data_IF_641542583947
#
_entry.id   IF_641542583947
#
_cell.length_a   1.000
_cell.length_b   1.000
_cell.length_c   1.000
_cell.angle_alpha   90.00
_cell.angle_beta   90.00
_cell.angle_gamma   90.00
#
_symmetry.space_group_name_H-M   'P 1'
#
loop_
_entity.id
_entity.type
_entity.pdbx_description
1 polymer ?
#
# COMPACT_ATOMS: atom_id res chain seq x y z
N UNK A 1 9.98 7.82 8.93
CA UNK A 1 11.09 7.35 7.67
C UNK A 1 11.53 8.82 7.80
N UNK A 2 12.25 8.82 7.09
CA UNK A 2 13.43 10.27 6.33
C UNK A 2 13.41 9.48 4.75
N UNK A 3 12.58 9.90 3.64
CA UNK A 3 12.42 9.47 2.48
C UNK A 3 13.48 10.33 1.81
N UNK A 4 14.29 9.80 1.82
CA UNK A 4 16.03 10.28 0.36
C UNK A 4 15.11 10.95 -0.66
N UNK A 5 14.29 10.40 -1.52
CA UNK A 5 14.03 10.47 -2.43
C UNK A 5 12.50 11.61 -2.72
N UNK A 6 12.02 12.35 -1.47
CA UNK A 6 11.32 13.09 -1.38
C UNK A 6 11.27 14.29 -1.62
N UNK A 7 12.80 15.03 -1.57
CA UNK A 7 12.64 16.33 -2.44
C UNK A 7 12.74 16.23 -4.20
N UNK A 8 12.80 15.04 -4.39
CA UNK A 8 12.50 14.53 -6.29
C UNK A 8 11.15 14.91 -6.63
N UNK A 9 10.13 14.21 -5.43
CA UNK A 9 9.14 14.69 -5.77
C UNK A 9 8.31 15.38 -5.66
N UNK A 10 9.26 16.51 -5.08
CA UNK A 10 8.52 17.94 -4.29
C UNK A 10 9.12 18.73 -5.74
N UNK A 11 10.30 18.41 -6.32
CA UNK A 11 10.62 19.56 -7.72
C UNK A 11 10.10 18.84 -8.73
N UNK A 12 9.50 17.52 -8.89
CA UNK A 12 8.34 17.33 -10.35
C UNK A 12 7.05 18.38 -10.00
N UNK A 13 6.57 17.65 -8.74
CA UNK A 13 5.27 18.65 -8.41
C UNK A 13 5.26 19.79 -8.89
N UNK A 14 6.22 20.73 -8.25
CA UNK A 14 6.79 22.10 -8.56
C UNK A 14 6.99 22.11 -9.91
N UNK A 15 7.64 21.34 -10.95
CA UNK A 15 7.75 21.18 -12.73
C UNK A 15 6.64 21.30 -13.29
N UNK A 16 5.73 20.29 -12.83
CA UNK A 16 4.60 20.13 -13.44
C UNK A 16 3.39 21.24 -13.16
N UNK A 17 3.37 21.99 -12.23
CA UNK A 17 2.26 22.38 -11.99
C UNK A 17 1.36 21.87 -11.60
N UNK A 18 1.27 20.73 -10.70
CA UNK A 18 0.85 19.90 -9.69
C UNK A 18 0.68 20.57 -7.87
N UNK A 19 -0.57 20.36 -7.81
CA UNK A 19 -0.80 20.76 -6.26
C UNK A 19 -0.54 19.36 -5.18
N UNK A 20 0.36 19.43 -4.21
CA UNK A 20 1.17 18.11 -3.35
C UNK A 20 -0.61 17.84 -2.38
N UNK A 21 -1.32 18.51 -2.68
CA UNK A 21 -2.76 18.24 -2.22
C UNK A 21 -3.87 17.25 -2.72
N UNK A 22 -2.87 17.47 -3.77
CA UNK A 22 -3.98 16.15 -5.43
C UNK A 22 -3.06 14.89 -4.83
N UNK A 23 -2.44 14.64 -3.87
CA UNK A 23 -1.69 12.85 -4.06
C UNK A 23 -2.39 12.42 -2.75
N UNK A 24 -2.81 11.26 -2.87
CA UNK A 24 -3.32 10.56 -2.04
C UNK A 24 -2.20 9.89 -0.94
N UNK A 25 -2.94 10.05 0.34
CA UNK A 25 -1.82 9.34 1.01
C UNK A 25 -2.53 8.68 2.55
N UNK A 26 -1.80 7.86 3.19
CA UNK A 26 -2.15 7.13 4.41
C UNK A 26 -1.42 6.33 5.08
N UNK A 27 -1.45 6.56 6.33
CA UNK A 27 -0.49 5.60 7.21
C UNK A 27 -1.46 4.36 8.01
N UNK A 28 -1.20 3.44 7.98
CA UNK A 28 -1.74 1.90 8.14
C UNK A 28 -1.16 1.32 9.02
N UNK A 29 -1.22 0.76 10.24
CA UNK A 29 -0.85 0.66 11.76
C UNK A 29 -1.05 -1.00 11.27
N UNK A 30 0.22 -2.33 12.22
CA UNK A 30 0.74 -3.70 11.72
C UNK A 30 -0.97 -4.14 12.09
N UNK A 31 -1.92 -3.92 13.05
CA UNK A 31 -3.17 -5.02 13.31
C UNK A 31 -3.29 -4.06 12.25
N UNK A 32 -4.02 -2.94 11.90
CA UNK A 32 -4.62 -3.18 10.31
C UNK A 32 -3.85 -4.10 8.89
N UNK A 33 -2.75 -4.10 8.91
CA UNK A 33 -1.85 -4.96 7.89
C UNK A 33 -2.12 -6.10 8.22
N UNK A 34 -2.31 -7.06 9.31
CA UNK A 34 -2.65 -7.85 9.76
C UNK A 34 -3.84 -8.42 9.14
N UNK A 35 -4.66 -7.35 9.33
CA UNK A 35 -6.32 -7.84 9.23
C UNK A 35 -6.59 -7.99 7.60
N UNK A 36 -6.08 -6.53 6.94
CA UNK A 36 -6.01 -6.58 5.41
C UNK A 36 -5.13 -7.85 4.36
N UNK A 37 -4.45 -8.25 5.32
CA UNK A 37 -3.72 -9.90 4.60
C UNK A 37 -4.64 -10.81 5.18
N UNK A 38 -5.84 -10.90 5.83
CA UNK A 38 -6.70 -11.83 5.83
C UNK A 38 -8.18 -11.35 4.90
N UNK A 39 -8.34 -10.17 4.68
CA UNK A 39 -8.88 -9.98 3.55
C UNK A 39 -8.60 -10.32 2.36
N UNK A 40 -7.20 -9.80 1.98
CA UNK A 40 -6.94 -10.49 0.52
C UNK A 40 -7.06 -12.01 0.94
N UNK A 41 -6.51 -12.57 1.44
CA UNK A 41 -6.70 -14.23 1.40
C UNK A 41 -7.96 -14.80 0.93
N UNK A 42 -8.89 -13.72 1.89
CA UNK A 42 -10.58 -14.91 1.85
C UNK A 42 -10.58 -14.23 0.61
N UNK A 43 -10.70 -12.96 -0.41
CA UNK A 43 -10.71 -13.24 -1.92
C UNK A 43 -9.93 -14.25 -2.74
N UNK A 44 -8.97 -14.63 -2.08
CA UNK A 44 -7.44 -15.67 -3.47
C UNK A 44 -7.03 -15.17 -3.58
N UNK A 45 -6.66 -14.22 -3.05
CA UNK A 45 -5.17 -13.66 -3.07
C UNK A 45 -3.81 -13.12 -1.69
N UNK A 46 -3.44 -14.18 -2.02
CA UNK A 46 -2.29 -14.74 -1.14
C UNK A 46 -0.95 -13.53 -1.09
N UNK A 47 -1.00 -12.62 -0.05
CA UNK A 47 -0.19 -11.08 0.15
C UNK A 47 0.93 -11.32 1.13
N UNK A 48 1.63 -9.72 1.37
CA UNK A 48 2.46 -9.63 2.04
C UNK A 48 1.87 -8.08 2.88
N UNK A 49 2.91 -8.17 3.96
CA UNK A 49 2.56 -6.71 4.55
C UNK A 49 2.89 -5.38 3.84
N UNK A 50 4.22 -5.22 2.42
CA UNK A 50 3.93 -3.86 2.15
C UNK A 50 3.02 -3.79 1.25
N UNK A 51 2.49 -4.68 0.43
CA UNK A 51 1.22 -4.83 -0.71
C UNK A 51 -0.01 -4.41 0.03
N UNK A 52 -0.12 -5.00 1.82
CA UNK A 52 -1.34 -4.87 1.88
C UNK A 52 -1.65 -3.49 2.38
N UNK A 53 -0.80 -2.59 3.08
CA UNK A 53 -0.58 -1.35 3.48
C UNK A 53 -0.69 -0.86 2.34
N UNK A 54 -0.39 -0.93 0.49
CA UNK A 54 -1.16 0.04 0.07
C UNK A 54 -2.07 -0.10 -0.73
N UNK A 55 -2.98 -1.46 -0.46
CA UNK A 55 -4.35 -2.16 -0.98
C UNK A 55 -5.04 -1.85 0.38
N UNK A 56 -4.73 -1.62 1.82
CA UNK A 56 -5.49 -0.82 2.59
C UNK A 56 -5.62 0.58 2.26
N UNK A 57 -4.86 1.73 1.51
CA UNK A 57 -4.87 2.97 1.95
C UNK A 57 -5.90 3.13 0.40
N UNK A 58 -5.26 2.31 -1.09
CA UNK A 58 -6.02 2.60 -2.11
C UNK A 58 -7.98 1.89 -2.01
N UNK A 59 -7.75 0.94 -1.33
CA UNK A 59 -10.13 0.52 -0.98
C UNK A 59 -10.50 1.30 -0.20
N UNK A 60 -9.24 1.92 0.62
CA UNK A 60 -10.22 3.38 1.54
C UNK A 60 -10.43 4.84 0.68
N UNK A 61 -9.73 4.95 -0.50
CA UNK A 61 -9.46 6.11 -0.81
C UNK A 61 -10.65 6.11 -2.65
N UNK A 62 -10.67 4.97 -3.05
CA UNK A 62 -11.22 4.22 -3.99
C UNK A 62 -12.95 4.83 -4.85
N UNK A 63 -12.65 5.86 -5.61
CA UNK A 63 -14.53 5.94 -5.85
C UNK A 63 -14.92 5.29 -6.51
N UNK A 64 -16.30 5.38 -6.36
CA UNK A 64 -17.54 4.41 -7.20
C UNK A 64 -16.62 4.89 -8.58
N UNK A 65 -16.50 3.79 -10.01
CA UNK A 65 -16.16 3.83 -11.23
C UNK A 65 -14.85 4.09 -11.60
N UNK A 66 -14.06 3.66 -10.57
CA UNK A 66 -12.64 4.04 -10.67
C UNK A 66 -11.92 2.63 -10.99
N UNK A 67 -11.16 2.37 -11.24
CA UNK A 67 -9.93 1.20 -11.25
C UNK A 67 -9.46 1.14 -10.47
N UNK A 68 -8.69 0.51 -9.13
CA UNK A 68 -7.26 0.43 -8.30
C UNK A 68 -6.10 -0.45 -8.62
N UNK A 69 -5.16 0.03 -8.82
CA UNK A 69 -3.67 -0.68 -8.60
C UNK A 69 -3.01 -0.87 -7.59
N UNK A 70 -2.38 -1.78 -7.07
CA UNK A 70 -1.81 -1.82 -5.69
C UNK A 70 -0.35 -2.47 -6.19
N UNK A 71 0.82 -2.10 -5.74
CA UNK A 71 2.15 -2.32 -5.88
C UNK A 71 2.51 -3.78 -5.35
N UNK A 72 2.22 -4.67 -5.45
CA UNK A 72 2.86 -6.05 -4.77
C UNK A 72 4.95 -5.56 -5.03
N UNK A 73 5.26 -5.39 -3.88
CA UNK A 73 6.70 -4.90 -4.18
C UNK A 73 7.55 -6.17 -4.11
N UNK A 74 6.90 -7.10 -3.24
CA UNK A 74 7.93 -7.83 -2.94
C UNK A 74 7.11 -9.23 -3.21
N UNK A 75 7.96 -10.31 -3.16
CA UNK A 75 7.27 -11.77 -3.17
C UNK A 75 7.18 -12.54 -1.75
N UNK A 76 5.64 -12.75 -1.69
CA UNK A 76 5.50 -13.31 0.32
C UNK A 76 5.87 -13.54 0.66
N UNK A 77 7.18 -15.02 0.10
CA UNK A 77 7.87 -15.94 0.50
C UNK A 77 9.08 -15.24 1.52
N UNK A 78 9.55 -13.87 0.25
CA UNK A 78 10.92 -13.16 1.41
C UNK A 78 10.27 -13.24 3.17
N UNK A 79 9.06 -13.05 3.37
CA UNK A 79 8.58 -13.04 4.88
C UNK A 79 7.76 -13.76 5.40
N UNK A 80 8.17 -14.89 5.01
CA UNK A 80 7.80 -16.68 5.35
C UNK A 80 6.90 -16.46 6.73
N UNK A 81 7.54 -16.26 7.77
CA UNK A 81 7.39 -16.88 9.00
C UNK A 81 6.46 -15.49 9.41
N UNK A 82 6.31 -14.40 8.87
CA UNK A 82 5.15 -13.37 9.72
C UNK A 82 4.06 -13.25 8.65
N UNK A 83 4.28 -13.78 7.13
CA UNK A 83 2.91 -14.46 6.54
C UNK A 83 2.45 -15.78 7.26
N UNK A 84 2.75 -16.64 7.40
CA UNK A 84 2.83 -17.72 8.53
C UNK A 84 1.84 -17.96 9.36
N UNK A 85 2.44 -16.70 9.97
CA UNK A 85 1.69 -16.79 11.67
C UNK A 85 0.50 -15.22 11.30
N UNK A 86 0.60 -14.71 10.16
CA UNK A 86 -0.44 -14.30 10.14
C UNK A 86 -1.79 -14.52 9.01
N UNK A 87 -1.67 -15.95 8.56
CA UNK A 87 -2.69 -16.23 7.47
C UNK A 87 -2.86 -17.33 7.77
N UNK A 88 -1.81 -17.95 8.66
CA UNK A 88 -2.15 -19.53 9.16
C UNK A 88 -2.45 -20.48 7.64
#
# INVERSE_FOLDING_TARGET
SQPNNWPRVEELFRRKVWRLGDLGYAAVTDETTKATMRELKAVGYTSEPHAAIAYRALRDQLQPGEYGLFLGTAHPAKFKESVEAILG
#
